data_IF_982459356314
#
_entry.id   IF_982459356314
#
_cell.length_a   1.000
_cell.length_b   1.000
_cell.length_c   1.000
_cell.angle_alpha   90.00
_cell.angle_beta   90.00
_cell.angle_gamma   90.00
#
_symmetry.space_group_name_H-M   'P 1'
#
loop_
_entity.id
_entity.type
_entity.pdbx_description
1 polymer ?
#
# COMPACT_ATOMS: atom_id res chain seq x y z
N UNK A 1 -7.30 -9.45 19.06
CA UNK A 1 -6.17 -9.36 19.50
C UNK A 1 -5.64 -10.32 17.96
N UNK A 2 -6.04 -11.63 18.15
CA UNK A 2 -6.02 -12.21 16.88
C UNK A 2 -6.18 -11.99 14.99
N UNK A 3 -7.36 -11.38 15.33
CA UNK A 3 -8.07 -10.93 14.14
C UNK A 3 -7.18 -9.73 13.60
N UNK A 4 -6.89 -8.63 14.26
CA UNK A 4 -5.75 -7.52 13.76
C UNK A 4 -4.17 -8.31 13.19
N UNK A 5 -3.87 -9.03 14.01
CA UNK A 5 -2.86 -9.72 13.37
C UNK A 5 -2.88 -10.51 12.35
N UNK A 6 -4.08 -11.16 11.97
CA UNK A 6 -4.09 -11.92 10.65
C UNK A 6 -4.25 -10.57 9.73
N UNK A 7 -4.54 -9.78 10.12
CA UNK A 7 -5.13 -8.54 9.04
C UNK A 7 -3.70 -7.88 8.42
N UNK A 8 -2.89 -7.79 9.21
CA UNK A 8 -1.41 -7.22 9.40
C UNK A 8 -0.57 -8.46 8.46
N UNK A 9 -0.87 -10.01 9.08
CA UNK A 9 -0.33 -10.78 7.78
C UNK A 9 -0.95 -11.24 6.67
N UNK A 10 -2.04 -10.78 6.08
CA UNK A 10 -2.94 -10.87 4.97
C UNK A 10 -2.21 -10.34 4.80
N UNK A 11 -2.02 -8.64 4.76
CA UNK A 11 -1.31 -7.52 4.37
C UNK A 11 0.34 -7.51 3.60
N UNK A 12 0.88 -8.38 4.78
CA UNK A 12 2.48 -8.47 4.51
C UNK A 12 2.14 -9.23 3.45
N UNK A 13 1.53 -10.32 3.13
CA UNK A 13 1.73 -11.48 2.30
C UNK A 13 0.98 -10.99 0.89
N UNK A 14 -0.22 -10.07 0.94
CA UNK A 14 -0.51 -9.35 0.00
C UNK A 14 1.07 -8.89 -0.82
N UNK A 15 1.58 -7.60 -0.40
CA UNK A 15 2.33 -6.96 -0.56
C UNK A 15 4.04 -7.84 -1.04
N UNK A 16 4.55 -8.86 0.04
CA UNK A 16 5.75 -9.08 -0.01
C UNK A 16 5.92 -10.19 -1.05
N UNK A 17 4.43 -10.55 -1.73
CA UNK A 17 4.68 -11.70 -2.80
C UNK A 17 4.20 -10.84 -4.08
N UNK A 18 3.09 -10.38 -4.04
CA UNK A 18 2.07 -9.58 -4.92
C UNK A 18 2.52 -8.19 -5.18
N UNK A 19 3.70 -7.55 -4.73
CA UNK A 19 3.90 -6.34 -4.75
C UNK A 19 5.08 -5.98 -5.89
N UNK A 20 5.37 -7.06 -6.80
CA UNK A 20 6.15 -7.00 -8.21
C UNK A 20 5.58 -7.67 -9.29
N UNK A 21 4.10 -7.99 -8.82
CA UNK A 21 3.59 -8.40 -9.85
C UNK A 21 2.94 -7.23 -10.98
N UNK A 22 2.85 -7.54 -12.39
CA UNK A 22 2.10 -6.51 -13.22
C UNK A 22 0.72 -6.65 -13.02
N UNK A 23 0.10 -5.60 -13.85
CA UNK A 23 -0.93 -4.82 -13.19
C UNK A 23 -2.25 -5.56 -13.60
N UNK A 24 -1.70 -6.43 -14.24
CA UNK A 24 -2.97 -7.49 -14.91
C UNK A 24 -3.18 -8.66 -14.05
N UNK A 25 -2.30 -9.23 -13.36
CA UNK A 25 -2.48 -9.85 -12.31
C UNK A 25 -2.73 -9.71 -11.13
N UNK A 26 -3.16 -8.25 -10.70
CA UNK A 26 -3.02 -7.47 -9.34
C UNK A 26 -4.98 -8.44 -8.70
N UNK A 27 -5.56 -8.23 -9.64
CA UNK A 27 -7.33 -8.82 -9.48
C UNK A 27 -6.85 -10.37 -9.21
N UNK A 28 -6.29 -11.13 -10.30
CA UNK A 28 -6.51 -12.70 -10.04
C UNK A 28 -5.73 -12.90 -8.62
N UNK A 29 -4.55 -11.97 -8.24
CA UNK A 29 -3.78 -12.50 -7.32
C UNK A 29 -4.74 -11.99 -5.84
N UNK A 30 -5.46 -11.21 -6.33
CA UNK A 30 -6.65 -10.78 -4.68
C UNK A 30 -7.38 -11.43 -4.62
N UNK A 31 -8.06 -12.35 -5.70
CA UNK A 31 -9.24 -13.44 -5.58
C UNK A 31 -8.46 -14.33 -4.86
N UNK A 32 -7.16 -14.83 -5.36
CA UNK A 32 -6.86 -16.11 -5.00
C UNK A 32 -6.02 -16.04 -3.16
N UNK A 33 -5.16 -14.66 -2.67
CA UNK A 33 -5.45 -14.56 -1.28
C UNK A 33 -6.68 -14.60 -0.98
N UNK A 34 -8.40 -13.61 -1.24
CA UNK A 34 -9.35 -14.18 -0.33
C UNK A 34 -9.86 -15.63 -0.58
N UNK A 35 -9.92 -16.14 -1.45
CA UNK A 35 -10.00 -17.57 -1.55
C UNK A 35 -9.05 -18.54 -0.41
N UNK A 36 -7.89 -18.21 0.08
CA UNK A 36 -6.95 -19.20 0.83
C UNK A 36 -7.58 -18.55 1.96
N UNK A 37 -7.94 -17.55 2.67
CA UNK A 37 -8.68 -17.41 3.56
C UNK A 37 -10.36 -17.07 4.45
N UNK A 38 -10.57 -18.11 3.27
CA UNK A 38 -12.11 -17.58 3.31
C UNK A 38 -12.46 -18.69 4.21
N UNK A 39 -12.34 -18.94 5.19
CA UNK A 39 -12.57 -19.77 6.29
C UNK A 39 -12.10 -19.70 7.28
N UNK A 40 -10.94 -18.48 6.85
CA UNK A 40 -10.34 -18.04 8.22
C UNK A 40 -11.05 -16.93 9.29
N UNK A 41 -12.00 -17.29 9.96
CA UNK A 41 -12.99 -16.33 10.92
C UNK A 41 -11.92 -14.78 11.65
N UNK A 42 -10.48 -15.11 11.60
CA UNK A 42 -9.85 -14.20 11.73
C UNK A 42 -9.15 -13.30 11.00
N UNK A 43 -9.52 -13.41 9.56
CA UNK A 43 -9.00 -12.49 8.38
C UNK A 43 -10.16 -11.28 8.43
N UNK A 44 -11.31 -11.83 8.42
CA UNK A 44 -12.52 -11.07 7.84
C UNK A 44 -11.86 -9.75 7.36
N UNK A 45 -11.26 -10.35 5.88
CA UNK A 45 -11.11 -9.13 5.22
C UNK A 45 -12.59 -8.50 4.44
N UNK A 46 -12.08 -6.91 4.24
CA UNK A 46 -12.84 -6.10 3.53
C UNK A 46 -13.18 -6.47 2.41
N UNK A 47 -14.57 -6.33 1.54
CA UNK A 47 -15.19 -6.33 0.41
C UNK A 47 -15.63 -5.60 -0.33
N UNK A 48 -15.32 -4.31 -0.23
CA UNK A 48 -15.86 -3.18 -0.96
C UNK A 48 -14.84 -2.93 -1.88
N UNK A 49 -13.71 -2.75 -1.48
CA UNK A 49 -12.23 -2.68 -2.82
C UNK A 49 -11.82 -3.63 -2.59
N UNK A 50 -10.56 -3.86 -3.62
CA UNK A 50 -9.70 -5.01 -3.86
C UNK A 50 -8.97 -4.78 -2.26
N UNK A 51 -7.88 -5.55 -2.29
CA UNK A 51 -7.40 -5.75 -0.75
C UNK A 51 -6.29 -4.53 -1.44
N UNK A 52 -5.38 -4.12 -2.51
CA UNK A 52 -4.57 -3.01 -2.96
C UNK A 52 -5.06 -1.96 -2.69
N UNK A 53 -6.19 -1.53 -2.09
CA UNK A 53 -6.58 -0.37 -1.65
C UNK A 53 -6.33 -0.33 -0.14
N UNK A 54 -6.22 -1.37 0.76
CA UNK A 54 -6.43 -0.96 1.77
C UNK A 54 -4.89 -0.64 2.56
N UNK A 55 -4.68 -0.31 3.53
CA UNK A 55 -3.29 -0.09 4.11
C UNK A 55 -3.70 -0.73 5.79
N UNK A 56 -2.83 -0.91 6.49
CA UNK A 56 -2.42 -1.31 8.49
C UNK A 56 -2.66 0.07 8.50
N UNK A 57 -3.66 0.63 9.81
CA UNK A 57 -3.61 1.56 10.72
C UNK A 57 -3.85 1.07 11.84
N UNK A 58 -2.29 1.04 12.44
CA UNK A 58 -1.94 0.35 13.53
C UNK A 58 -2.61 0.72 14.83
N UNK A 59 -2.98 2.59 14.70
CA UNK A 59 -3.26 3.06 16.40
C UNK A 59 -4.90 2.68 16.51
N UNK A 60 -5.82 2.50 15.61
CA UNK A 60 -6.78 2.12 15.76
C UNK A 60 -7.10 0.88 15.12
N UNK A 61 -6.14 0.14 14.84
CA UNK A 61 -6.01 -1.45 14.62
C UNK A 61 -7.14 -2.13 13.73
N UNK A 62 -7.02 -1.66 12.34
CA UNK A 62 -8.02 -1.78 11.03
C UNK A 62 -7.22 -1.73 9.86
N UNK A 63 -8.03 -2.50 9.01
CA UNK A 63 -7.60 -2.17 7.63
C UNK A 63 -8.68 -0.73 7.14
N UNK A 64 -7.34 0.10 6.75
CA UNK A 64 -8.17 1.69 6.26
C UNK A 64 -7.88 1.34 4.63
N UNK A 65 -8.67 2.74 3.86
CA UNK A 65 -8.09 2.74 2.52
C UNK A 65 -6.99 3.92 2.38
N UNK A 66 -5.96 3.43 1.65
CA UNK A 66 -5.10 4.20 1.12
C UNK A 66 -5.27 6.08 0.74
N UNK A 67 -6.77 6.03 0.22
CA UNK A 67 -7.56 7.29 -0.19
C UNK A 67 -7.20 8.28 1.01
N UNK A 68 -7.12 7.60 2.39
CA UNK A 68 -7.34 8.50 3.50
C UNK A 68 -5.70 9.36 4.07
N UNK A 69 -4.97 8.47 3.32
CA UNK A 69 -3.36 9.01 3.42
C UNK A 69 -3.05 10.26 2.71
N UNK A 70 -3.90 10.47 1.68
CA UNK A 70 -3.21 11.47 1.00
C UNK A 70 -3.74 12.75 1.22
N UNK A 71 -2.66 13.21 0.88
CA UNK A 71 -2.52 15.08 1.30
C UNK A 71 -3.24 15.88 0.40
N UNK A 72 -4.08 16.66 0.83
CA UNK A 72 -4.36 18.21 -0.10
C UNK A 72 -3.58 18.51 -0.88
N UNK A 73 -3.51 18.41 -2.25
CA UNK A 73 -2.48 19.04 -3.09
C UNK A 73 -2.99 20.85 -3.01
N UNK A 74 -1.86 21.39 -2.58
CA UNK A 74 -2.27 22.91 -2.97
C UNK A 74 -1.12 23.44 -3.60
N UNK A 75 -1.56 23.67 -4.87
CA UNK A 75 -0.20 24.68 -5.69
C UNK A 75 0.26 25.75 -4.75
N UNK A 76 1.73 25.87 -5.25
CA UNK A 76 2.76 27.38 -4.86
C UNK A 76 3.44 27.25 -6.13
N UNK A 77 2.75 28.38 -6.58
CA UNK A 77 3.77 29.36 -8.07
C UNK A 77 5.31 29.56 -7.59
N UNK A 78 5.88 29.52 -6.31
CA UNK A 78 7.05 29.58 -5.81
C UNK A 78 7.92 28.49 -5.96
N UNK A 79 7.42 26.95 -6.15
CA UNK A 79 7.77 25.78 -6.23
C UNK A 79 8.23 25.54 -8.02
N UNK A 80 8.80 25.41 -8.45
CA UNK A 80 9.65 24.73 -9.52
C UNK A 80 8.43 23.90 -9.72
N UNK A 81 8.21 23.76 -11.25
CA UNK A 81 7.44 22.91 -11.43
C UNK A 81 7.99 21.30 -11.52
N UNK A 82 9.18 21.41 -11.86
CA UNK A 82 10.17 19.78 -11.85
C UNK A 82 10.09 19.40 -10.54
N UNK A 83 9.92 20.58 -9.54
CA UNK A 83 9.63 20.10 -7.92
C UNK A 83 8.56 19.90 -7.41
N UNK A 84 7.35 20.36 -7.92
CA UNK A 84 6.09 20.10 -7.54
C UNK A 84 5.36 18.56 -7.57
N UNK A 85 5.50 17.92 -6.87
CA UNK A 85 4.79 16.98 -6.23
C UNK A 85 3.18 16.82 -6.12
N UNK A 86 2.64 15.71 -6.60
CA UNK A 86 1.16 16.35 -6.67
C UNK A 86 1.06 14.69 -5.37
N UNK A 87 0.37 14.59 -4.30
CA UNK A 87 -0.17 13.85 -3.70
C UNK A 87 -0.98 12.89 -4.69
N UNK A 88 -0.75 11.83 -4.24
CA UNK A 88 -1.57 10.49 -4.83
C UNK A 88 -1.43 9.23 -4.35
N UNK A 89 -2.33 8.54 -4.19
CA UNK A 89 -2.82 6.89 -3.52
C UNK A 89 -1.15 6.68 -3.58
N UNK A 90 -0.79 6.40 -5.26
CA UNK A 90 0.52 5.80 -5.08
C UNK A 90 1.63 6.39 -4.34
N UNK A 91 1.55 7.68 -3.95
CA UNK A 91 2.97 8.35 -2.87
C UNK A 91 2.89 8.03 -1.68
N UNK A 92 1.25 8.17 -1.19
CA UNK A 92 1.13 7.67 -0.08
C UNK A 92 1.58 6.34 0.13
N UNK A 93 1.52 5.31 -0.33
CA UNK A 93 1.13 4.04 -0.44
C UNK A 93 2.70 3.50 -0.44
N UNK A 94 3.70 3.86 -1.23
CA UNK A 94 5.00 3.77 -1.60
C UNK A 94 5.63 4.38 -0.83
N UNK A 95 5.58 5.47 -0.17
CA UNK A 95 5.63 6.55 0.93
C UNK A 95 5.83 5.70 2.63
N UNK A 96 4.79 4.90 2.86
CA UNK A 96 4.15 4.04 3.46
C UNK A 96 5.10 2.72 3.65
N UNK A 97 5.48 2.06 2.95
CA UNK A 97 6.25 1.13 2.49
C UNK A 97 7.76 1.72 2.95
N UNK A 98 7.95 2.59 2.01
CA UNK A 98 9.54 3.33 2.14
C UNK A 98 10.35 3.17 3.34
N UNK A 99 9.29 4.38 4.60
CA UNK A 99 9.39 4.59 5.98
C UNK A 99 9.69 3.22 6.55
N UNK A 100 8.95 2.16 6.80
CA UNK A 100 8.60 0.89 7.23
C UNK A 100 9.82 0.23 7.63
N UNK A 101 10.62 0.22 5.82
CA UNK A 101 11.40 -0.33 5.56
C UNK A 101 13.11 0.05 5.74
N UNK A 102 12.91 1.61 5.41
CA UNK A 102 14.19 2.86 5.95
C UNK A 102 14.26 1.92 7.42
N UNK A 103 13.08 2.02 8.24
CA UNK A 103 13.26 2.03 9.75
C UNK A 103 13.90 0.54 10.33
N UNK A 104 13.92 -0.38 9.32
CA UNK A 104 14.64 -1.51 9.67
C UNK A 104 16.26 -1.37 8.85
N UNK A 105 16.25 -0.78 8.54
CA UNK A 105 17.60 -0.67 7.49
C UNK A 105 18.21 -1.68 7.10
N UNK A 106 16.97 -2.09 6.29
CA UNK A 106 17.63 -2.88 4.60
C UNK A 106 17.68 -2.22 3.47
N UNK A 107 18.23 -2.63 2.51
CA UNK A 107 18.20 -2.42 1.44
C UNK A 107 16.91 -2.99 0.58
N UNK A 108 16.31 -1.55 0.28
CA UNK A 108 15.36 -1.53 -0.55
C UNK A 108 15.56 -1.51 -2.22
N UNK A 109 14.85 -2.32 -3.06
CA UNK A 109 14.94 -1.80 -4.72
C UNK A 109 13.21 -1.08 -4.84
N UNK A 110 13.27 0.18 -5.21
CA UNK A 110 12.03 0.62 -5.91
C UNK A 110 12.23 0.36 -7.43
N UNK A 111 11.12 -0.41 -8.22
CA UNK A 111 10.83 -0.34 -9.66
C UNK A 111 10.16 0.09 -10.19
N UNK A 112 10.14 0.27 -11.71
CA UNK A 112 8.40 1.10 -12.28
C UNK A 112 9.12 1.59 -13.86
N UNK A 113 8.44 2.83 -14.41
CA UNK A 113 8.97 3.89 -15.39
C UNK A 113 9.77 4.67 -14.89
N UNK A 114 10.73 5.41 -16.04
CA UNK A 114 11.00 6.70 -15.62
C UNK A 114 9.98 8.00 -15.02
N UNK A 115 10.44 9.24 -14.61
CA UNK A 115 9.61 9.85 -14.07
C UNK A 115 8.17 9.90 -13.08
N UNK A 116 8.44 8.45 -12.43
CA UNK A 116 7.31 8.10 -11.24
C UNK A 116 7.98 8.92 -9.74
N UNK A 117 8.58 9.50 -9.79
CA UNK A 117 9.26 9.99 -8.31
C UNK A 117 10.05 9.13 -7.44
N UNK A 118 10.61 8.22 -7.99
CA UNK A 118 11.39 7.15 -7.40
C UNK A 118 12.68 7.28 -6.82
N UNK A 119 13.58 8.48 -7.04
CA UNK A 119 14.83 9.17 -6.99
C UNK A 119 13.99 10.63 -6.73
N UNK A 120 14.64 11.15 -5.69
CA UNK A 120 14.72 12.89 -5.12
C UNK A 120 16.04 13.10 -5.32
#
# INVERSE_FOLDING_TARGET
MFRFLCQIFVFCYLWALGGNLNDEYRDSFDMFIRQQFDENQDAKLPGTYPLWSYYIEVDSKRMDLWERLVSSFRFDKSISFFKMMVPTVDTARYGYFLERLLSVKKPVLFTGGTGVGKVV
#
